data_IF_257936306711
#
_entry.id   IF_257936306711
#
_cell.length_a   1.000
_cell.length_b   1.000
_cell.length_c   1.000
_cell.angle_alpha   90.00
_cell.angle_beta   90.00
_cell.angle_gamma   90.00
#
_symmetry.space_group_name_H-M   'P 1'
#
loop_
_entity.id
_entity.type
_entity.pdbx_description
1 polymer ?
#
# COMPACT_ATOMS: atom_id res chain seq x y z
N UNK A 1 17.18 -6.24 -6.86
CA UNK A 1 16.34 -5.29 -7.31
C UNK A 1 15.04 -6.08 -6.93
N UNK A 2 13.81 -5.51 -5.31
CA UNK A 2 12.75 -5.93 -5.37
C UNK A 2 11.99 -5.71 -6.40
N UNK A 3 10.90 -6.08 -6.57
CA UNK A 3 9.76 -5.49 -7.54
C UNK A 3 8.59 -5.47 -6.69
N UNK A 4 8.06 -4.40 -6.78
CA UNK A 4 6.37 -4.65 -6.10
C UNK A 4 5.43 -4.49 -7.08
N UNK A 5 4.35 -5.34 -6.73
CA UNK A 5 2.79 -5.16 -7.66
C UNK A 5 1.78 -3.99 -6.69
N UNK A 6 1.80 -2.55 -7.68
CA UNK A 6 1.15 -2.03 -7.01
C UNK A 6 -0.57 -1.46 -7.43
N UNK A 7 -0.73 -1.02 -6.84
CA UNK A 7 -2.32 -0.39 -7.60
C UNK A 7 -2.61 1.19 -7.13
N UNK A 8 -2.07 2.22 -8.02
CA UNK A 8 -2.12 3.84 -8.03
C UNK A 8 -3.71 4.00 -8.72
N UNK A 9 -4.25 4.54 -7.56
CA UNK A 9 -6.01 4.58 -7.88
C UNK A 9 -6.22 5.83 -7.60
N UNK A 10 -6.87 6.61 -8.00
CA UNK A 10 -7.37 8.26 -7.59
C UNK A 10 -8.57 7.96 -6.93
N UNK A 11 -8.90 8.31 -5.42
CA UNK A 11 -9.97 8.01 -4.83
C UNK A 11 -10.21 9.77 -4.31
N UNK A 12 -11.41 10.10 -4.54
CA UNK A 12 -12.32 11.82 -3.88
C UNK A 12 -10.95 12.69 -4.74
N UNK A 13 -10.40 12.52 -5.53
CA UNK A 13 -9.61 13.14 -6.19
C UNK A 13 -8.11 13.56 -5.63
N UNK A 14 -8.26 13.01 -4.69
CA UNK A 14 -6.52 11.98 -4.25
C UNK A 14 -5.36 10.59 -4.26
N UNK A 15 -4.37 11.16 -5.32
CA UNK A 15 -3.94 9.87 -5.58
C UNK A 15 -3.36 8.95 -3.97
N UNK A 16 -3.96 8.22 -4.62
CA UNK A 16 -3.26 6.81 -3.95
C UNK A 16 -2.79 5.73 -4.45
N UNK A 17 -1.72 5.08 -3.56
CA UNK A 17 -0.24 4.28 -3.89
C UNK A 17 -0.36 2.88 -3.32
N UNK A 18 -1.25 1.94 -3.54
CA UNK A 18 -1.20 1.06 -2.60
C UNK A 18 -0.62 -0.05 -2.82
N UNK A 19 0.10 -0.55 -2.06
CA UNK A 19 0.93 -1.51 -1.55
C UNK A 19 0.79 -2.82 -1.47
N UNK A 20 0.01 -4.15 -1.51
CA UNK A 20 -0.24 -5.19 -1.24
C UNK A 20 0.91 -5.86 -1.09
N UNK A 21 1.52 -5.75 0.52
CA UNK A 21 2.47 -7.26 0.96
C UNK A 21 2.17 -7.98 1.92
N UNK A 22 2.95 -9.26 1.71
CA UNK A 22 2.86 -10.24 2.69
C UNK A 22 2.82 -9.84 4.28
N UNK A 23 2.25 -11.11 5.15
CA UNK A 23 2.27 -11.14 6.44
C UNK A 23 3.75 -10.81 7.09
N UNK A 24 4.48 -10.70 6.37
CA UNK A 24 6.22 -10.94 7.13
C UNK A 24 6.32 -9.17 7.64
N UNK A 25 5.90 -8.41 6.63
CA UNK A 25 5.76 -6.85 7.27
C UNK A 25 5.26 -6.34 8.42
N UNK A 26 3.55 -7.03 8.36
CA UNK A 26 2.85 -7.19 9.39
C UNK A 26 3.42 -7.32 11.41
N UNK A 27 4.46 -8.60 10.46
CA UNK A 27 4.88 -9.11 11.80
C UNK A 27 6.14 -8.55 12.31
N UNK A 28 6.34 -6.92 11.81
CA UNK A 28 7.92 -6.23 12.15
C UNK A 28 7.50 -5.06 12.97
N UNK A 29 8.59 -4.98 13.78
CA UNK A 29 7.99 -3.59 14.78
C UNK A 29 7.20 -2.38 13.50
N UNK A 30 6.83 -1.41 14.66
CA UNK A 30 6.32 0.13 13.97
C UNK A 30 7.23 0.55 13.76
N UNK A 31 8.47 0.63 14.42
CA UNK A 31 9.50 1.44 13.76
C UNK A 31 10.09 0.69 12.46
N UNK A 32 10.21 -0.20 12.35
CA UNK A 32 11.10 -0.84 10.87
C UNK A 32 9.51 -0.71 9.69
N UNK A 33 8.27 -1.02 10.07
CA UNK A 33 7.00 -0.76 9.43
C UNK A 33 7.12 0.55 9.16
N UNK A 34 7.60 1.68 9.67
CA UNK A 34 7.54 3.15 9.03
C UNK A 34 8.78 3.60 8.74
N UNK A 35 9.74 2.76 8.58
CA UNK A 35 11.04 2.90 7.95
C UNK A 35 10.90 2.33 6.33
N UNK A 36 10.24 1.62 6.05
CA UNK A 36 9.53 0.37 4.78
C UNK A 36 9.16 1.24 4.49
N UNK A 37 7.47 2.16 4.94
CA UNK A 37 6.93 3.24 4.44
C UNK A 37 7.30 4.11 3.77
N UNK A 38 8.50 4.63 4.40
CA UNK A 38 9.33 6.12 4.20
C UNK A 38 9.92 5.59 2.58
N UNK A 39 10.47 4.53 2.96
CA UNK A 39 11.54 3.94 2.13
C UNK A 39 10.68 4.06 0.48
N UNK A 40 8.91 3.37 0.58
CA UNK A 40 8.12 2.97 -0.22
C UNK A 40 8.11 4.47 -0.92
N UNK A 41 7.52 5.24 0.06
CA UNK A 41 7.21 7.03 -0.37
C UNK A 41 8.47 7.32 -1.33
N UNK A 42 9.72 7.46 -0.96
CA UNK A 42 10.61 7.65 -1.72
C UNK A 42 10.78 6.86 -3.31
N UNK A 43 10.71 5.64 -2.84
CA UNK A 43 10.57 5.22 -4.14
C UNK A 43 9.58 5.64 -5.32
N UNK A 44 8.26 5.77 -4.72
CA UNK A 44 6.95 6.26 -5.40
C UNK A 44 7.51 7.46 -5.96
N UNK A 45 7.86 8.30 -5.10
CA UNK A 45 8.54 10.23 -5.57
C UNK A 45 9.42 9.70 -6.96
N UNK A 46 10.53 8.72 -6.73
CA UNK A 46 11.53 8.88 -7.71
C UNK A 46 10.54 7.78 -8.63
N UNK A 47 9.79 7.75 -8.63
CA UNK A 47 8.91 7.18 -10.17
C UNK A 47 8.02 7.66 -10.27
N UNK A 48 7.79 9.21 -10.03
CA UNK A 48 6.74 9.95 -10.56
C UNK A 48 5.64 9.89 -10.27
N UNK A 49 4.98 9.15 -9.23
CA UNK A 49 4.16 8.51 -8.35
C UNK A 49 3.70 9.79 -7.30
N UNK A 50 2.36 9.80 -8.13
CA UNK A 50 2.16 10.95 -7.64
C UNK A 50 0.84 10.02 -6.53
N UNK A 51 1.10 11.02 -5.39
CA UNK A 51 -0.12 10.53 -4.16
C UNK A 51 0.63 9.98 -2.44
N UNK A 52 0.05 9.21 -1.91
CA UNK A 52 0.75 9.08 -0.65
C UNK A 52 0.86 7.32 -0.53
N UNK A 53 1.20 7.10 0.05
CA UNK A 53 1.91 5.13 0.07
C UNK A 53 0.75 4.81 0.82
N UNK A 54 -0.05 4.02 0.55
CA UNK A 54 -0.93 3.06 1.97
C UNK A 54 -0.36 1.69 1.25
N UNK A 55 -0.09 0.77 2.98
CA UNK A 55 0.21 -0.44 2.65
C UNK A 55 -1.05 -1.61 2.93
N UNK A 56 -1.48 -2.22 2.56
CA UNK A 56 -2.08 -3.48 2.59
C UNK A 56 -1.45 -4.59 2.57
N UNK A 57 -1.89 -5.63 3.71
CA UNK A 57 -1.64 -6.98 3.92
C UNK A 57 -2.53 -7.93 4.83
N UNK A 58 -2.81 -9.15 4.19
CA UNK A 58 -3.29 -9.90 4.74
C UNK A 58 -2.38 -10.61 5.87
N UNK A 59 -3.11 -11.14 6.96
CA UNK A 59 -2.84 -12.15 7.67
C UNK A 59 -3.78 -13.52 8.21
N UNK A 60 -3.80 -13.88 8.02
CA UNK A 60 -4.70 -15.54 7.52
C UNK A 60 -5.84 -14.79 7.27
N UNK A 61 -7.12 -15.13 8.11
CA UNK A 61 -8.57 -14.49 8.01
C UNK A 61 -8.43 -12.99 7.74
N UNK A 62 -7.98 -12.20 8.25
CA UNK A 62 -7.52 -10.80 8.42
C UNK A 62 -7.13 -10.00 7.44
N UNK A 63 -7.24 -8.97 6.74
CA UNK A 63 -6.87 -7.84 5.86
C UNK A 63 -6.45 -6.60 7.11
N UNK A 64 -5.14 -6.43 7.09
CA UNK A 64 -4.25 -5.52 7.74
C UNK A 64 -4.05 -3.76 6.83
N UNK A 65 -4.15 -2.78 7.55
CA UNK A 65 -3.79 -1.71 6.01
C UNK A 65 -2.92 -0.66 7.08
N UNK A 66 -2.09 -0.23 6.87
CA UNK A 66 -1.33 1.37 7.12
C UNK A 66 -1.58 2.60 6.09
N UNK A 67 -2.38 3.22 6.36
CA UNK A 67 -3.03 4.82 5.29
C UNK A 67 -3.03 5.91 6.35
N UNK A 68 -2.70 6.80 5.54
CA UNK A 68 -3.74 8.59 5.91
C UNK A 68 -4.91 8.03 6.79
N UNK A 69 -5.33 9.24 7.68
CA UNK A 69 -6.64 8.46 8.29
C UNK A 69 -8.04 8.55 7.36
N UNK A 70 -7.73 10.11 6.23
CA UNK A 70 -9.00 9.93 5.25
C UNK A 70 -9.35 9.07 4.52
N UNK A 71 -8.60 7.45 4.36
CA UNK A 71 -8.73 6.48 3.35
C UNK A 71 -9.09 5.54 4.08
N UNK A 72 -9.38 5.36 5.63
CA UNK A 72 -9.24 4.64 6.54
C UNK A 72 -11.22 3.74 6.38
N UNK A 73 -11.74 4.95 6.12
CA UNK A 73 -13.09 4.14 5.33
C UNK A 73 -13.48 3.34 4.24
N UNK A 74 -11.95 3.60 3.13
CA UNK A 74 -11.87 3.14 1.99
C UNK A 74 -11.48 1.28 2.42
N UNK A 75 -10.26 1.52 3.18
CA UNK A 75 -9.94 0.44 3.55
C UNK A 75 -10.51 -0.56 4.80
N UNK A 76 -11.72 0.02 5.12
CA UNK A 76 -12.35 -1.14 5.77
C UNK A 76 -13.75 -1.47 5.08
N UNK A 77 -13.88 -1.70 3.57
CA UNK A 77 -14.99 -1.76 2.88
C UNK A 77 -14.54 -3.19 2.99
N UNK A 78 -15.99 -3.98 2.71
CA UNK A 78 -15.56 -5.44 2.04
C UNK A 78 -14.97 -6.10 1.41
N UNK A 79 -14.07 -6.87 1.21
CA UNK A 79 -13.35 -7.02 -0.27
C UNK A 79 -12.11 -5.99 -0.34
N UNK A 80 -12.02 -5.80 -0.18
CA UNK A 80 -10.90 -4.34 -0.26
C UNK A 80 -9.69 -5.36 -0.79
N UNK A 81 -9.06 -6.75 -0.28
CA UNK A 81 -8.00 -7.51 -0.46
C UNK A 81 -8.20 -7.76 -2.20
N UNK A 82 -9.15 -8.22 -2.66
CA UNK A 82 -9.70 -8.54 -3.78
C UNK A 82 -9.54 -7.10 -4.64
N UNK A 83 -10.27 -6.44 -4.52
CA UNK A 83 -10.40 -5.12 -4.80
C UNK A 83 -8.74 -4.59 -4.95
N UNK A 84 -7.99 -4.38 -4.67
CA UNK A 84 -6.54 -3.83 -4.31
C UNK A 84 -6.00 -5.00 -5.62
N UNK A 85 -5.75 -6.39 -5.46
CA UNK A 85 -5.46 -7.20 -6.04
C UNK A 85 -6.21 -6.68 -7.51
N UNK A 86 -6.98 -6.88 -7.59
CA UNK A 86 -7.77 -6.33 -9.29
C UNK A 86 -7.43 -5.27 -9.71
N UNK A 87 -7.13 -3.90 -9.23
CA UNK A 87 -6.65 -3.06 -9.10
C UNK A 87 -5.01 -3.02 -9.80
N UNK A 88 -4.36 -3.51 -9.14
CA UNK A 88 -2.51 -3.52 -9.68
C UNK A 88 -2.78 -3.19 -10.85
N UNK A 89 -2.32 -1.70 -11.20
CA UNK A 89 -1.76 -1.42 -12.53
C UNK A 89 -0.27 -1.30 -12.91
N UNK A 90 0.43 -0.65 -11.79
CA UNK A 90 1.61 -0.67 -12.04
C UNK A 90 3.15 -1.27 -11.24
N UNK A 91 3.97 -1.79 -11.52
CA UNK A 91 4.82 -2.14 -11.10
C UNK A 91 6.75 -1.30 -11.06
N UNK A 92 6.98 -1.22 -9.61
CA UNK A 92 7.51 -0.09 -8.61
C UNK A 92 9.19 -1.05 -8.43
N UNK A 93 10.45 -1.34 -9.17
CA UNK A 93 11.36 -1.86 -9.04
C UNK A 93 12.24 -1.09 -8.06
N UNK A 94 13.04 -1.44 -7.02
CA UNK A 94 13.62 -0.79 -5.64
C UNK A 94 15.26 -1.86 -5.43
#
# INVERSE_FOLDING_TARGET
MAKYQIAHVRQSGQDMIIFPLTSSFGSQSNTSQQEIMDSLQQAAWGADLAGHVAVIWQSGNRVHFRAPTAWHSFFRSPGIWEWVMTNINKELTI
#
